data_IF_532800957491
#
_entry.id   IF_532800957491
#
_cell.length_a   1.000
_cell.length_b   1.000
_cell.length_c   1.000
_cell.angle_alpha   90.00
_cell.angle_beta   90.00
_cell.angle_gamma   90.00
#
_symmetry.space_group_name_H-M   'P 1'
#
loop_
_entity.id
_entity.type
_entity.pdbx_description
1 polymer ?
#
# COMPACT_ATOMS: atom_id res chain seq x y z
N UNK A 1 3.21 36.76 9.43
CA UNK A 1 2.91 35.10 9.19
C UNK A 1 4.03 34.54 10.20
N UNK A 2 3.65 34.22 11.22
CA UNK A 2 4.75 33.24 12.08
C UNK A 2 4.57 31.92 11.39
N UNK A 3 4.97 30.93 11.11
CA UNK A 3 5.61 30.03 10.84
C UNK A 3 5.23 29.14 12.32
N UNK A 4 4.35 28.43 12.80
CA UNK A 4 4.25 27.60 14.08
C UNK A 4 5.37 26.30 13.78
N UNK A 5 6.39 26.21 14.56
CA UNK A 5 7.54 25.15 14.96
C UNK A 5 6.48 23.92 15.18
N UNK A 6 6.63 22.63 14.62
CA UNK A 6 6.34 21.48 14.89
C UNK A 6 6.56 21.09 16.13
N UNK A 7 5.70 21.01 17.20
CA UNK A 7 5.92 20.86 19.13
C UNK A 7 6.74 19.50 18.70
N UNK A 8 8.28 19.02 18.91
CA UNK A 8 8.51 17.74 19.23
C UNK A 8 8.24 17.46 20.70
N UNK A 9 7.05 16.43 20.36
CA UNK A 9 6.76 15.54 21.49
C UNK A 9 7.58 14.75 22.38
N UNK A 10 8.35 15.03 23.50
CA UNK A 10 9.41 14.58 24.46
C UNK A 10 9.03 12.99 24.28
N UNK A 11 10.10 12.63 23.71
CA UNK A 11 10.43 10.72 23.45
C UNK A 11 10.04 9.84 24.65
N UNK A 12 10.20 10.40 25.88
CA UNK A 12 9.83 10.10 27.36
C UNK A 12 8.23 9.97 27.20
N UNK A 13 7.84 10.59 26.48
CA UNK A 13 6.32 10.61 26.75
C UNK A 13 5.45 9.26 25.93
N UNK A 14 6.14 9.06 25.23
CA UNK A 14 5.75 7.42 24.06
C UNK A 14 5.84 6.12 24.93
N UNK A 15 6.68 6.39 26.00
CA UNK A 15 7.47 4.94 27.01
C UNK A 15 5.95 4.81 27.88
N UNK A 16 5.45 5.29 28.87
CA UNK A 16 4.73 5.45 29.89
C UNK A 16 3.68 4.52 29.61
N UNK A 17 2.62 4.72 28.95
CA UNK A 17 1.31 3.93 28.89
C UNK A 17 1.27 2.64 27.65
N UNK A 18 2.59 2.02 28.23
CA UNK A 18 2.29 0.63 26.67
C UNK A 18 2.24 -0.22 27.64
N UNK A 19 0.82 -0.66 28.09
CA UNK A 19 -0.22 -1.63 28.55
C UNK A 19 0.44 -2.71 27.53
N UNK A 20 0.91 -4.29 28.02
CA UNK A 20 1.22 -5.38 27.23
C UNK A 20 0.01 -5.78 26.38
N UNK A 21 -0.21 -5.02 25.39
CA UNK A 21 -1.00 -5.38 24.17
C UNK A 21 -0.48 -7.20 24.15
N UNK A 22 -1.26 -8.25 24.64
CA UNK A 22 -1.11 -10.04 24.61
C UNK A 22 0.06 -10.22 24.59
N UNK A 23 0.99 -9.40 25.29
CA UNK A 23 2.63 -9.86 25.29
C UNK A 23 3.18 -9.33 23.80
N UNK A 24 2.69 -8.54 23.40
CA UNK A 24 3.50 -8.14 22.39
C UNK A 24 4.69 -6.91 23.60
N UNK A 25 5.83 -6.72 22.48
CA UNK A 25 6.91 -5.81 23.00
C UNK A 25 6.86 -5.05 21.82
N UNK A 26 8.00 -3.76 22.37
CA UNK A 26 8.90 -3.07 20.78
C UNK A 26 9.11 -3.93 20.32
N UNK A 27 9.39 -4.08 19.12
CA UNK A 27 10.05 -4.61 18.03
C UNK A 27 11.45 -3.71 18.05
N UNK A 28 12.39 -2.76 18.08
CA UNK A 28 13.62 -2.83 19.02
C UNK A 28 13.98 -3.46 20.18
N UNK A 29 13.24 -3.83 21.22
CA UNK A 29 13.22 -4.53 22.13
C UNK A 29 13.39 -6.18 21.99
N UNK A 30 12.53 -6.49 20.82
CA UNK A 30 12.00 -7.81 20.81
C UNK A 30 12.98 -9.14 20.00
N UNK A 31 13.25 -9.72 21.05
CA UNK A 31 14.37 -10.94 20.89
C UNK A 31 14.09 -11.52 19.27
N UNK A 32 13.05 -11.81 19.10
CA UNK A 32 12.50 -12.67 18.11
C UNK A 32 12.53 -12.23 17.05
N UNK A 33 11.95 -10.85 16.63
CA UNK A 33 12.81 -9.93 15.91
C UNK A 33 13.74 -10.10 15.32
N UNK A 34 15.10 -9.35 16.18
CA UNK A 34 16.05 -9.67 16.00
C UNK A 34 16.62 -11.04 15.86
N UNK A 35 16.21 -12.06 15.76
CA UNK A 35 16.51 -13.16 15.41
C UNK A 35 16.14 -13.59 13.72
N UNK A 36 14.93 -13.02 13.78
CA UNK A 36 14.39 -12.76 12.37
C UNK A 36 15.07 -12.12 11.59
N UNK A 37 15.74 -11.35 12.16
CA UNK A 37 16.34 -9.93 10.93
C UNK A 37 17.65 -10.79 10.54
N UNK A 38 18.23 -11.35 11.52
CA UNK A 38 19.44 -12.31 11.12
C UNK A 38 19.54 -13.32 10.49
N UNK A 39 18.63 -14.12 10.36
CA UNK A 39 18.05 -15.66 9.84
C UNK A 39 17.86 -14.91 8.38
N UNK A 40 17.17 -13.43 7.94
CA UNK A 40 16.76 -13.70 6.52
C UNK A 40 18.05 -12.81 6.10
N UNK A 41 18.97 -11.98 6.92
CA UNK A 41 20.18 -11.78 6.13
C UNK A 41 21.39 -12.86 5.86
N UNK A 42 21.44 -13.82 6.76
CA UNK A 42 21.84 -15.18 6.43
C UNK A 42 21.13 -15.90 5.50
N UNK A 43 20.18 -16.21 5.02
CA UNK A 43 20.04 -16.95 4.02
C UNK A 43 20.36 -16.11 2.08
N UNK A 44 19.92 -14.71 2.57
CA UNK A 44 20.35 -14.02 1.53
C UNK A 44 21.79 -13.82 1.57
N UNK A 45 22.71 -14.26 2.05
CA UNK A 45 24.21 -14.61 2.22
C UNK A 45 24.27 -15.66 1.77
N UNK A 46 23.70 -16.59 2.32
CA UNK A 46 24.10 -18.26 1.68
C UNK A 46 23.64 -18.15 0.27
N UNK A 47 22.54 -17.75 -0.15
CA UNK A 47 22.30 -17.71 -1.59
C UNK A 47 23.50 -17.03 -2.72
N UNK A 48 23.78 -15.35 -2.24
CA UNK A 48 25.55 -14.86 -2.52
C UNK A 48 26.36 -15.80 -2.91
N UNK A 49 26.92 -16.43 -2.16
CA UNK A 49 27.75 -17.48 -2.25
C UNK A 49 27.83 -18.34 -3.52
N UNK A 50 26.57 -18.48 -4.05
CA UNK A 50 26.57 -19.15 -5.58
C UNK A 50 26.84 -18.35 -6.94
N UNK A 51 27.17 -17.06 -6.35
CA UNK A 51 27.38 -16.21 -7.64
C UNK A 51 28.01 -15.46 -7.61
N UNK A 52 28.94 -15.06 -8.99
CA UNK A 52 29.93 -14.41 -8.83
C UNK A 52 30.11 -12.91 -8.58
N UNK A 53 30.84 -12.28 -8.02
CA UNK A 53 30.66 -10.88 -6.72
C UNK A 53 29.73 -9.85 -7.68
N UNK A 54 30.31 -9.35 -8.62
CA UNK A 54 29.83 -8.65 -9.63
C UNK A 54 29.06 -9.01 -11.01
N UNK A 55 28.42 -10.19 -10.71
CA UNK A 55 27.16 -10.83 -11.55
C UNK A 55 25.74 -10.16 -11.05
N UNK A 56 24.85 -10.04 -11.98
CA UNK A 56 23.80 -8.99 -11.82
C UNK A 56 22.80 -9.30 -11.01
N UNK A 57 22.95 -11.63 -11.11
CA UNK A 57 22.32 -11.57 -9.51
C UNK A 57 22.68 -11.51 -8.25
N UNK A 58 23.99 -11.24 -8.12
CA UNK A 58 24.89 -10.70 -7.12
C UNK A 58 24.19 -9.37 -6.50
N UNK A 59 24.65 -8.37 -7.06
CA UNK A 59 24.08 -6.96 -7.34
C UNK A 59 22.87 -6.55 -6.54
N UNK A 60 21.84 -7.95 -7.38
CA UNK A 60 20.37 -7.84 -7.20
C UNK A 60 20.39 -8.34 -5.56
N UNK A 61 21.14 -9.13 -5.17
CA UNK A 61 20.97 -9.68 -3.67
C UNK A 61 21.76 -8.95 -2.78
N UNK A 62 22.81 -8.36 -2.96
CA UNK A 62 23.31 -7.21 -2.15
C UNK A 62 22.47 -6.19 -1.88
N UNK A 63 21.50 -5.54 -2.62
CA UNK A 63 20.73 -4.43 -3.17
C UNK A 63 19.33 -5.02 -2.00
N UNK A 64 18.63 -6.40 -2.26
CA UNK A 64 17.95 -6.52 -1.22
C UNK A 64 18.56 -6.40 0.13
N UNK A 65 19.20 -7.49 0.38
CA UNK A 65 20.45 -7.41 1.61
C UNK A 65 19.88 -5.77 2.75
N UNK A 66 20.46 -4.92 1.84
CA UNK A 66 20.37 -3.57 2.12
C UNK A 66 19.09 -3.47 2.60
N UNK A 67 17.78 -3.39 1.53
CA UNK A 67 16.38 -3.04 1.67
C UNK A 67 15.74 -3.64 2.72
N UNK A 68 16.51 -5.03 3.20
CA UNK A 68 15.93 -5.65 4.57
C UNK A 68 16.03 -5.27 5.78
N UNK A 69 17.53 -4.91 6.05
CA UNK A 69 18.07 -4.17 6.83
C UNK A 69 17.59 -3.02 7.25
N UNK A 70 17.14 -1.75 6.08
CA UNK A 70 16.16 -0.59 6.36
C UNK A 70 15.07 -0.39 6.87
N UNK A 71 14.63 -1.60 5.95
CA UNK A 71 13.05 -2.17 6.73
C UNK A 71 13.08 -2.68 8.34
N UNK A 72 14.09 -3.87 8.67
CA UNK A 72 13.96 -3.99 9.92
C UNK A 72 14.14 -3.02 10.75
N UNK A 73 15.22 -1.83 10.92
CA UNK A 73 15.41 -0.75 11.02
C UNK A 73 14.41 0.53 11.04
N UNK A 74 13.55 0.50 10.03
CA UNK A 74 12.79 1.28 10.09
C UNK A 74 11.22 0.95 11.42
N UNK A 75 11.01 -0.38 11.15
CA UNK A 75 9.90 -0.71 11.53
C UNK A 75 10.19 -1.01 13.42
N UNK A 76 11.87 -0.63 13.63
CA UNK A 76 12.54 -0.98 14.96
C UNK A 76 11.91 0.32 15.71
N UNK A 77 12.21 1.71 14.79
CA UNK A 77 12.24 3.03 14.78
C UNK A 77 10.48 3.73 14.92
N UNK A 78 9.97 3.29 14.26
CA UNK A 78 8.48 3.25 14.15
C UNK A 78 7.60 2.99 15.18
N UNK A 79 8.19 2.42 16.02
CA UNK A 79 7.84 2.51 17.49
C UNK A 79 6.68 0.96 17.53
N UNK A 80 6.59 0.25 16.55
CA UNK A 80 5.74 -1.05 16.66
C UNK A 80 5.99 -1.96 17.54
N UNK A 81 4.67 -2.77 17.88
CA UNK A 81 4.73 -3.81 18.22
C UNK A 81 4.99 -4.84 17.62
N UNK A 82 5.96 -5.68 18.28
CA UNK A 82 6.40 -7.13 18.00
C UNK A 82 5.97 -8.51 18.67
N UNK A 83 5.23 -9.47 18.11
CA UNK A 83 4.98 -10.86 18.97
C UNK A 83 6.03 -11.53 19.16
N UNK A 84 6.14 -12.65 19.71
CA UNK A 84 6.70 -13.97 20.08
C UNK A 84 7.52 -14.73 18.75
N UNK A 85 6.62 -14.37 17.57
CA UNK A 85 6.74 -14.68 15.84
C UNK A 85 7.87 -13.98 15.31
N UNK A 86 8.21 -12.71 15.99
CA UNK A 86 9.29 -11.56 15.50
C UNK A 86 8.35 -11.25 14.26
N UNK A 87 7.19 -10.79 14.57
CA UNK A 87 7.00 -9.71 13.56
C UNK A 87 5.97 -8.63 13.95
N UNK A 88 5.89 -7.76 13.17
CA UNK A 88 5.35 -6.23 13.57
C UNK A 88 3.61 -6.75 13.47
N UNK A 89 3.10 -6.37 14.97
CA UNK A 89 1.63 -6.40 14.82
C UNK A 89 0.75 -5.12 14.58
N UNK A 90 -0.10 -4.88 14.01
CA UNK A 90 -0.71 -3.69 13.97
C UNK A 90 -1.90 -3.82 14.68
N UNK A 91 -2.22 -2.73 15.97
CA UNK A 91 -3.00 -2.29 17.04
C UNK A 91 -4.22 -1.78 16.35
N UNK A 92 -4.92 -2.78 16.47
CA UNK A 92 -6.95 -1.66 16.05
C UNK A 92 -7.18 -2.09 17.30
N UNK A 93 -7.54 -1.26 18.50
CA UNK A 93 -7.84 -1.06 19.90
C UNK A 93 -9.25 0.25 19.76
N UNK A 94 -9.12 0.79 18.50
CA UNK A 94 -9.57 2.12 19.16
C UNK A 94 -8.57 3.27 19.09
N UNK A 95 -7.64 3.22 20.22
CA UNK A 95 -7.01 4.24 20.18
C UNK A 95 -6.15 4.81 18.85
N UNK A 96 -6.30 6.41 19.13
CA UNK A 96 -5.80 7.40 18.32
C UNK A 96 -4.45 6.94 17.54
N UNK A 97 -3.42 6.98 18.81
CA UNK A 97 -2.38 6.56 18.74
C UNK A 97 -1.79 5.93 17.56
N UNK A 98 -2.54 4.76 17.11
CA UNK A 98 -2.57 3.56 16.46
C UNK A 98 -3.06 3.74 15.24
N UNK A 99 -3.73 5.19 15.52
CA UNK A 99 -4.61 5.17 14.29
C UNK A 99 -3.49 5.25 12.77
N UNK A 100 -2.70 5.73 12.84
CA UNK A 100 -1.46 5.97 11.54
C UNK A 100 -1.10 4.22 10.94
N UNK A 101 -1.03 3.66 11.78
CA UNK A 101 -0.81 1.74 11.33
C UNK A 101 -1.34 1.28 10.15
N UNK A 102 -3.49 1.58 10.35
CA UNK A 102 -4.33 1.12 10.10
C UNK A 102 -4.70 1.82 9.43
N UNK A 103 -5.22 3.26 9.40
CA UNK A 103 -5.78 4.10 8.16
C UNK A 103 -5.28 5.04 7.19
N UNK A 104 -3.62 4.86 7.58
CA UNK A 104 -3.01 5.76 6.63
C UNK A 104 -2.81 4.33 5.26
N UNK A 105 -2.46 3.15 5.34
CA UNK A 105 -2.34 1.72 4.72
C UNK A 105 -3.56 1.38 3.47
N UNK A 106 -4.75 1.60 5.34
CA UNK A 106 -6.53 1.64 4.31
C UNK A 106 -6.85 2.37 3.51
N UNK A 107 -6.44 3.92 4.01
CA UNK A 107 -6.72 4.72 2.66
C UNK A 107 -6.20 4.63 1.40
N UNK A 108 -4.91 4.72 1.53
CA UNK A 108 -3.90 4.39 0.68
C UNK A 108 -4.49 3.30 -0.26
N UNK A 109 -4.86 1.80 0.24
CA UNK A 109 -5.37 0.85 -0.36
C UNK A 109 -6.63 0.88 -1.01
N UNK A 110 -7.74 2.43 -0.95
CA UNK A 110 -8.77 2.50 -1.23
C UNK A 110 -8.48 3.17 -2.41
N UNK A 111 -7.90 4.54 -2.00
CA UNK A 111 -7.39 5.18 -2.74
C UNK A 111 -6.66 4.50 -4.68
N UNK A 112 -5.63 3.85 -4.39
CA UNK A 112 -5.46 2.95 -5.19
C UNK A 112 -6.37 1.77 -5.74
N UNK A 113 -7.18 1.09 -5.23
CA UNK A 113 -8.51 0.15 -5.92
C UNK A 113 -9.44 1.43 -6.20
N UNK A 114 -9.93 2.41 -5.86
CA UNK A 114 -10.60 2.96 -6.84
C UNK A 114 -10.21 3.63 -8.04
N UNK A 115 -8.76 4.12 -7.48
CA UNK A 115 -8.11 4.44 -9.65
C UNK A 115 -8.45 3.45 -10.28
N UNK A 116 -7.45 2.34 -10.27
CA UNK A 116 -7.90 1.65 -11.11
C UNK A 116 -9.12 0.71 -11.22
N UNK A 117 -9.97 0.81 -10.14
CA UNK A 117 -11.49 0.72 -10.90
C UNK A 117 -11.89 1.57 -11.45
N UNK A 118 -11.48 3.14 -11.38
CA UNK A 118 -12.26 4.39 -12.34
C UNK A 118 -11.52 4.62 -13.31
N UNK A 119 -10.54 4.15 -13.84
CA UNK A 119 -9.39 3.81 -15.02
C UNK A 119 -10.28 2.93 -16.15
N UNK A 120 -10.52 1.46 -15.37
CA UNK A 120 -11.25 0.18 -15.97
C UNK A 120 -12.59 0.55 -16.61
N UNK A 121 -13.24 1.51 -15.83
CA UNK A 121 -14.94 1.87 -15.87
C UNK A 121 -14.81 3.00 -16.87
N UNK A 122 -13.64 3.89 -17.09
CA UNK A 122 -13.54 4.87 -17.95
C UNK A 122 -13.11 4.38 -19.44
N UNK A 123 -12.46 3.55 -19.09
CA UNK A 123 -11.68 2.73 -20.36
C UNK A 123 -12.92 2.03 -21.34
N UNK A 124 -13.46 1.47 -20.52
CA UNK A 124 -14.80 0.46 -21.24
C UNK A 124 -15.92 1.54 -21.62
N UNK A 125 -15.90 2.24 -21.02
CA UNK A 125 -17.11 3.66 -21.60
C UNK A 125 -16.49 3.96 -22.78
N UNK A 126 -15.35 4.87 -22.69
CA UNK A 126 -14.59 5.61 -24.07
C UNK A 126 -14.88 4.18 -25.52
N UNK A 127 -14.46 3.18 -24.76
CA UNK A 127 -14.22 2.08 -25.65
C UNK A 127 -15.58 1.62 -26.37
N UNK A 128 -16.91 1.65 -25.62
CA UNK A 128 -17.89 1.57 -26.56
C UNK A 128 -18.29 2.83 -27.25
N UNK A 129 -18.00 3.75 -26.89
CA UNK A 129 -18.52 5.34 -27.49
C UNK A 129 -17.75 4.93 -29.06
N UNK A 130 -16.28 4.86 -29.00
CA UNK A 130 -15.19 5.53 -30.27
C UNK A 130 -14.92 4.07 -31.17
N UNK A 131 -15.58 2.71 -30.78
CA UNK A 131 -15.16 1.78 -31.41
C UNK A 131 -16.67 0.87 -31.72
N UNK A 132 -15.70 0.67 -33.14
CA UNK A 132 -17.22 -0.05 -33.84
C UNK A 132 -17.63 -1.61 -33.51
N UNK A 133 -16.77 -2.15 -32.46
CA UNK A 133 -16.42 -3.48 -32.14
C UNK A 133 -15.95 -3.41 -30.85
N UNK A 134 -17.04 -3.23 -29.47
CA UNK A 134 -16.45 -2.65 -27.96
C UNK A 134 -15.63 -3.92 -27.53
N UNK A 135 -16.29 -5.50 -28.04
CA UNK A 135 -16.23 -6.04 -27.23
C UNK A 135 -14.57 -6.68 -27.46
N UNK A 136 -14.05 -6.54 -29.40
CA UNK A 136 -12.42 -6.56 -29.39
C UNK A 136 -11.60 -5.82 -28.51
N UNK A 137 -12.09 -4.41 -28.67
CA UNK A 137 -11.33 -3.35 -27.21
C UNK A 137 -11.03 -4.58 -26.06
N UNK A 138 -12.25 -4.48 -25.85
CA UNK A 138 -12.11 -5.32 -24.04
C UNK A 138 -11.40 -6.36 -23.86
N UNK A 139 -10.73 -7.02 -25.15
CA UNK A 139 -9.37 -8.26 -24.67
C UNK A 139 -8.44 -7.53 -25.54
N UNK A 140 -8.16 -7.12 -26.48
CA UNK A 140 -7.53 -6.47 -26.94
C UNK A 140 -7.03 -4.75 -26.54
N UNK A 141 -6.32 -4.83 -25.27
CA UNK A 141 -6.27 -3.40 -24.47
C UNK A 141 -5.65 -2.54 -25.69
N UNK A 142 -5.93 -1.22 -25.84
CA UNK A 142 -5.27 -0.05 -26.69
C UNK A 142 -4.50 0.60 -25.42
N UNK A 143 -3.13 0.18 -25.38
CA UNK A 143 -2.31 0.32 -24.15
C UNK A 143 -2.10 2.36 -24.25
N UNK A 144 -2.14 3.17 -25.18
CA UNK A 144 -1.54 4.17 -25.35
C UNK A 144 -3.17 4.77 -24.89
N UNK A 145 -4.72 4.48 -24.79
CA UNK A 145 -5.28 4.96 -24.29
C UNK A 145 -5.81 4.65 -23.26
N UNK A 146 -5.74 3.13 -22.39
CA UNK A 146 -5.68 2.85 -21.08
C UNK A 146 -4.16 3.71 -20.05
N UNK A 147 -3.49 3.97 -20.70
CA UNK A 147 -2.35 4.29 -20.35
C UNK A 147 -2.96 6.48 -19.55
N UNK A 148 -3.62 6.63 -20.70
CA UNK A 148 -4.19 8.26 -20.81
C UNK A 148 -5.22 8.34 -19.44
N UNK A 149 -5.90 7.59 -19.77
CA UNK A 149 -6.81 7.20 -18.63
C UNK A 149 -6.75 6.88 -17.06
N UNK A 150 -5.66 6.15 -17.20
CA UNK A 150 -5.18 5.62 -15.96
C UNK A 150 -3.90 7.14 -15.37
N UNK A 151 -3.49 7.90 -16.15
CA UNK A 151 -2.93 9.14 -15.52
C UNK A 151 -4.44 10.17 -15.08
N UNK A 152 -5.69 10.33 -16.14
CA UNK A 152 -6.48 10.84 -15.43
C UNK A 152 -7.40 10.48 -14.60
N UNK A 153 -7.62 9.16 -14.30
CA UNK A 153 -8.09 8.11 -13.05
C UNK A 153 -7.95 8.52 -12.13
N UNK A 154 -6.66 9.44 -11.71
CA UNK A 154 -5.48 9.41 -10.69
C UNK A 154 -6.41 10.70 -9.63
N UNK A 155 -7.58 11.80 -10.38
CA UNK A 155 -8.42 12.53 -9.76
C UNK A 155 -9.96 12.15 -9.40
N UNK A 156 -9.73 10.53 -9.56
CA UNK A 156 -10.98 9.72 -9.06
C UNK A 156 -11.99 10.37 -8.05
N UNK A 157 -11.40 10.51 -6.93
CA UNK A 157 -12.33 10.89 -6.00
C UNK A 157 -13.22 12.31 -5.90
N UNK A 158 -12.65 13.03 -6.79
CA UNK A 158 -13.08 14.69 -7.51
C UNK A 158 -14.11 14.09 -8.24
N UNK A 159 -14.13 13.65 -9.40
CA UNK A 159 -14.64 13.19 -10.79
C UNK A 159 -15.56 12.08 -10.12
N UNK A 160 -15.97 11.39 -9.20
CA UNK A 160 -16.91 10.54 -8.57
C UNK A 160 -17.93 11.35 -8.14
N UNK A 161 -17.59 12.18 -7.08
CA UNK A 161 -18.15 13.05 -6.57
C UNK A 161 -19.03 14.13 -7.41
N UNK A 162 -18.41 14.59 -8.38
CA UNK A 162 -19.63 14.98 -9.16
C UNK A 162 -20.57 14.19 -10.23
N UNK A 163 -19.73 12.95 -10.29
CA UNK A 163 -20.31 12.49 -11.26
C UNK A 163 -21.54 11.88 -10.32
N UNK A 164 -21.68 11.44 -9.39
CA UNK A 164 -23.00 11.29 -7.98
C UNK A 164 -24.01 12.43 -7.88
N UNK A 165 -23.31 13.96 -7.47
CA UNK A 165 -23.79 15.06 -7.71
C UNK A 165 -24.98 15.29 -9.12
N UNK A 166 -24.22 15.11 -10.38
CA UNK A 166 -24.85 15.46 -11.89
C UNK A 166 -25.93 14.27 -11.72
N UNK A 167 -26.26 12.90 -11.22
CA UNK A 167 -26.87 11.33 -11.45
C UNK A 167 -26.54 10.84 -12.83
N UNK A 168 -25.09 10.96 -13.01
CA UNK A 168 -23.97 10.66 -14.01
C UNK A 168 -23.28 9.06 -13.95
N UNK A 169 -23.28 8.80 -12.01
CA UNK A 169 -22.75 7.47 -12.01
C UNK A 169 -23.20 6.33 -12.20
N UNK A 170 -24.60 6.61 -11.84
CA UNK A 170 -25.46 5.32 -11.98
C UNK A 170 -26.25 5.07 -13.37
N UNK A 171 -26.35 4.27 -13.58
CA UNK A 171 -27.63 3.92 -15.05
C UNK A 171 -28.92 3.97 -14.55
N UNK A 172 -29.96 4.55 -14.78
CA UNK A 172 -31.18 4.34 -14.48
C UNK A 172 -31.76 3.09 -14.67
N UNK A 173 -32.39 2.58 -13.36
CA UNK A 173 -33.30 0.72 -13.71
C UNK A 173 -33.42 0.82 -15.13
N UNK A 174 -34.13 1.55 -16.13
CA UNK A 174 -34.13 0.84 -16.84
C UNK A 174 -33.88 0.52 -18.28
N UNK A 175 -31.96 0.97 -18.44
CA UNK A 175 -31.39 0.73 -18.61
C UNK A 175 -30.74 -0.47 -17.97
N UNK A 176 -30.39 -1.14 -16.71
CA UNK A 176 -30.20 -1.93 -16.52
C UNK A 176 -30.93 -3.40 -17.18
N UNK A 177 -29.99 -4.03 -17.77
CA UNK A 177 -30.31 -5.44 -18.23
C UNK A 177 -30.23 -6.87 -17.06
N UNK A 178 -31.29 -7.32 -16.47
CA UNK A 178 -31.28 -8.71 -16.05
C UNK A 178 -30.26 -9.51 -16.09
N UNK A 179 -29.33 -10.12 -17.15
CA UNK A 179 -28.99 -10.28 -17.39
C UNK A 179 -27.54 -9.98 -18.36
N UNK A 180 -26.22 -10.24 -17.66
CA UNK A 180 -25.25 -9.89 -18.94
C UNK A 180 -24.90 -11.34 -19.98
N UNK A 181 -25.04 -11.18 -20.88
CA UNK A 181 -25.01 -11.96 -22.00
C UNK A 181 -23.99 -11.77 -22.67
#
# INVERSE_FOLDING_TARGET
>A
MALAAPMAMPEEAYARDVQPYAGLTPCKKNKAFAKREKAEIKALEKRLKKYDADSAPALALKATMEKTKTRFANYGEAGLLCGADGLPHLIVDGNLEHLGEFAVPGLGFLYVAGWIGYAGRSYVMLNKEQSKKPTEGEIIIDVPMALGLMMEAGAWPVKTFFELKNGTLTAPESEITVSPR
#
